data_IF_639203305652
#
_entry.id   IF_639203305652
#
_cell.length_a   1.000
_cell.length_b   1.000
_cell.length_c   1.000
_cell.angle_alpha   90.00
_cell.angle_beta   90.00
_cell.angle_gamma   90.00
#
_symmetry.space_group_name_H-M   'P 1'
#
loop_
_entity.id
_entity.type
_entity.pdbx_description
1 polymer ?
#
# COMPACT_ATOMS: atom_id res chain seq x y z
N UNK A 1 1.47 15.14 13.10
CA UNK A 1 0.44 13.99 13.61
C UNK A 1 -0.24 13.42 11.57
N UNK A 2 0.02 12.27 10.98
CA UNK A 2 -0.19 11.72 9.41
C UNK A 2 -1.37 11.45 9.99
N UNK A 3 -2.40 11.22 8.65
CA UNK A 3 -3.21 10.69 8.80
C UNK A 3 -2.94 9.13 8.01
N UNK A 4 -3.75 7.85 8.59
CA UNK A 4 -3.59 6.70 8.48
C UNK A 4 -4.97 6.34 8.18
N UNK A 5 -5.54 5.61 7.59
CA UNK A 5 -6.65 4.87 6.32
C UNK A 5 -6.66 2.97 6.99
N UNK A 6 -7.04 2.39 7.52
CA UNK A 6 -7.23 1.15 7.74
C UNK A 6 -7.99 0.90 6.78
N UNK A 7 -7.82 -0.59 5.61
CA UNK A 7 -8.51 -1.78 5.07
C UNK A 7 -8.07 -2.58 5.47
N UNK A 8 -9.16 -3.22 6.63
CA UNK A 8 -8.78 -4.17 7.03
C UNK A 8 -9.74 -5.60 6.52
N UNK A 9 -9.45 -6.82 6.93
CA UNK A 9 -9.45 -8.56 5.85
C UNK A 9 -11.20 -8.26 5.85
N UNK A 10 -12.23 -7.97 6.75
CA UNK A 10 -13.54 -7.80 6.34
C UNK A 10 -13.75 -7.50 5.26
N UNK A 11 -12.95 -6.35 4.85
CA UNK A 11 -13.32 -5.50 3.75
C UNK A 11 -12.70 -6.11 2.22
N UNK A 12 -11.38 -6.35 2.43
CA UNK A 12 -11.07 -7.90 1.61
C UNK A 12 -11.31 -8.58 1.29
N UNK A 13 -12.11 -9.39 1.92
CA UNK A 13 -12.89 -10.33 2.07
C UNK A 13 -14.27 -10.49 1.36
N UNK A 14 -15.18 -9.02 1.89
CA UNK A 14 -16.28 -9.04 1.28
C UNK A 14 -16.16 -8.33 0.00
N UNK A 15 -15.29 -7.51 -0.88
CA UNK A 15 -14.82 -7.32 -2.04
C UNK A 15 -14.48 -8.28 -2.69
N UNK A 16 -14.07 -9.69 -2.41
CA UNK A 16 -13.53 -10.50 -3.15
C UNK A 16 -11.82 -10.11 -3.49
N UNK A 17 -11.28 -9.26 -3.11
CA UNK A 17 -10.16 -8.18 -3.65
C UNK A 17 -9.27 -9.60 -4.17
N UNK A 18 -8.84 -9.82 -5.21
CA UNK A 18 -7.93 -10.88 -5.89
C UNK A 18 -6.14 -9.78 -6.38
N UNK A 19 -6.13 -8.52 -5.95
CA UNK A 19 -4.89 -7.94 -6.11
C UNK A 19 -5.30 -6.53 -4.98
N UNK A 20 -3.49 -6.30 -4.72
CA UNK A 20 -3.23 -4.89 -3.93
C UNK A 20 -4.02 -3.67 -4.40
N UNK A 21 -4.00 -3.63 -5.69
CA UNK A 21 -4.95 -2.49 -6.47
C UNK A 21 -6.40 -2.38 -6.28
N UNK A 22 -7.20 -3.63 -6.19
CA UNK A 22 -8.66 -3.61 -5.20
C UNK A 22 -8.59 -3.67 -4.12
N UNK A 23 -7.68 -3.53 -3.22
CA UNK A 23 -7.88 -3.32 -2.12
C UNK A 23 -7.60 -1.84 -2.21
N UNK A 24 -6.50 -1.32 -2.54
CA UNK A 24 -5.95 0.13 -2.22
C UNK A 24 -7.24 1.17 -2.96
N UNK A 25 -8.28 0.70 -4.37
CA UNK A 25 -9.18 1.41 -4.23
C UNK A 25 -10.13 1.80 -3.85
N UNK A 26 -10.03 1.52 -2.12
CA UNK A 26 -11.28 1.57 -0.86
C UNK A 26 -10.53 2.67 -0.49
N UNK A 27 -9.20 3.28 -0.70
CA UNK A 27 -8.49 4.94 -0.32
C UNK A 27 -8.54 5.96 -1.40
N UNK A 28 -9.32 6.85 -1.82
CA UNK A 28 -9.25 7.91 -2.87
C UNK A 28 -7.76 8.83 -2.83
N UNK A 29 -7.06 8.60 -1.92
CA UNK A 29 -5.79 9.16 -1.68
C UNK A 29 -4.64 8.40 -3.07
N UNK A 30 -5.06 7.33 -2.84
CA UNK A 30 -4.43 6.46 -3.97
C UNK A 30 -4.92 5.99 -5.52
N UNK A 31 -3.66 5.94 -6.29
CA UNK A 31 -4.50 5.66 -8.20
C UNK A 31 -3.41 4.88 -7.85
N UNK A 32 -4.25 3.60 -8.90
CA UNK A 32 -3.98 2.92 -9.84
C UNK A 32 -3.49 3.23 -10.80
N UNK A 33 -1.66 3.21 -11.04
CA UNK A 33 -0.73 2.91 -12.34
C UNK A 33 -1.07 1.75 -13.60
N UNK A 34 -0.06 2.00 -14.07
CA UNK A 34 -0.22 0.37 -15.36
C UNK A 34 -0.02 -0.12 -14.56
N UNK A 35 -0.52 -1.88 -14.78
CA UNK A 35 -0.29 -2.93 -14.68
C UNK A 35 0.33 -3.73 -15.48
N UNK A 36 1.74 -4.33 -15.70
CA UNK A 36 2.40 -4.94 -16.37
C UNK A 36 2.90 -6.11 -15.89
N UNK A 37 3.44 -7.46 -16.49
CA UNK A 37 4.08 -8.49 -16.41
C UNK A 37 4.24 -8.37 -14.78
N UNK A 38 2.93 -8.90 -14.18
CA UNK A 38 2.61 -9.26 -12.30
C UNK A 38 3.63 -8.37 -11.91
N UNK A 39 3.23 -6.66 -12.54
CA UNK A 39 3.79 -5.17 -11.16
C UNK A 39 2.53 -4.79 -11.83
N UNK A 40 1.87 -3.93 -9.87
CA UNK A 40 1.45 -2.80 -10.39
C UNK A 40 2.01 -1.94 -9.70
N UNK A 41 1.63 -0.58 -10.23
CA UNK A 41 2.16 0.97 -9.96
C UNK A 41 1.29 1.83 -9.42
N UNK A 42 1.10 2.31 -7.84
CA UNK A 42 0.27 2.99 -7.26
C UNK A 42 1.43 4.79 -7.44
N UNK A 43 0.03 5.54 -7.37
CA UNK A 43 0.73 6.21 -6.60
C UNK A 43 -0.24 7.09 -5.38
N UNK A 44 0.92 7.94 -4.70
CA UNK A 44 -0.53 7.93 -3.36
C UNK A 44 -0.20 9.92 -3.14
N UNK A 45 -0.98 10.61 -3.29
CA UNK A 45 -1.56 11.83 -3.19
C UNK A 45 -0.08 12.60 -4.44
N UNK A 46 -0.44 11.75 -5.74
CA UNK A 46 -0.22 12.44 -6.78
C UNK A 46 1.62 11.99 -7.16
N UNK A 47 2.47 11.53 -5.91
CA UNK A 47 3.48 10.63 -6.30
C UNK A 47 3.41 9.47 -6.07
N UNK A 48 4.62 8.96 -6.77
CA UNK A 48 4.88 7.62 -7.33
C UNK A 48 5.15 6.55 -6.29
N UNK A 49 4.84 5.96 -5.88
CA UNK A 49 5.05 4.55 -4.79
C UNK A 49 6.03 3.92 -5.48
N UNK A 50 7.26 4.04 -4.80
CA UNK A 50 8.28 3.38 -5.33
C UNK A 50 8.49 1.62 -4.67
N UNK A 51 8.85 1.18 -5.57
CA UNK A 51 9.15 -0.46 -4.88
C UNK A 51 9.82 -0.06 -3.68
N UNK A 52 10.89 -0.08 -4.25
CA UNK A 52 12.14 0.23 -2.81
C UNK A 52 11.50 0.72 -1.47
N UNK A 53 10.77 2.17 -1.50
CA UNK A 53 10.68 2.63 -0.33
C UNK A 53 9.10 2.99 0.13
N UNK A 54 7.86 2.49 -1.08
CA UNK A 54 7.05 2.91 -0.87
C UNK A 54 5.48 2.09 -0.48
N UNK A 55 6.66 1.33 0.16
CA UNK A 55 6.06 -0.33 0.66
C UNK A 55 6.63 -0.74 1.83
N UNK A 56 5.76 -0.69 3.41
CA UNK A 56 6.28 -1.50 3.84
C UNK A 56 5.71 -3.19 4.33
N UNK A 57 6.00 -4.42 4.65
CA UNK A 57 5.74 -5.35 5.20
C UNK A 57 5.64 -5.64 7.33
N UNK A 58 5.02 -5.45 7.46
CA UNK A 58 4.58 -5.14 9.29
C UNK A 58 5.31 -4.33 10.05
N UNK A 59 5.36 -3.17 9.52
CA UNK A 59 5.94 -1.94 9.40
C UNK A 59 7.20 -1.68 9.21
N UNK A 60 7.95 -2.70 8.62
CA UNK A 60 9.71 -2.52 7.87
C UNK A 60 9.30 -2.23 6.30
N UNK A 61 10.52 -1.98 6.24
CA UNK A 61 10.47 -1.24 4.41
C UNK A 61 10.67 -2.94 4.11
N UNK A 62 10.10 -2.83 2.72
CA UNK A 62 9.63 -3.85 1.85
C UNK A 62 9.75 -3.94 0.61
N UNK A 63 10.77 -4.50 -0.25
CA UNK A 63 10.87 -4.07 -1.75
C UNK A 63 9.62 -5.07 -2.15
N UNK A 64 8.79 -3.99 -2.94
CA UNK A 64 7.24 -4.87 -3.48
C UNK A 64 7.24 -4.38 -5.12
N UNK A 65 7.92 -5.33 -5.59
CA UNK A 65 8.26 -5.05 -7.09
C UNK A 65 6.87 -5.83 -8.07
N UNK A 66 6.41 -7.24 -7.47
CA UNK A 66 5.81 -7.65 -8.09
C UNK A 66 4.34 -7.75 -7.17
N UNK A 67 3.05 -8.27 -7.84
CA UNK A 67 1.92 -8.67 -7.11
C UNK A 67 1.91 -8.91 -6.18
N UNK A 68 1.47 -8.47 -4.91
CA UNK A 68 2.16 -9.15 -3.22
C UNK A 68 0.18 -9.91 -3.08
N UNK A 69 0.57 -10.85 -2.43
CA UNK A 69 -0.24 -12.08 -2.05
C UNK A 69 -1.42 -11.53 -0.66
N UNK A 70 -2.12 -10.82 -1.16
CA UNK A 70 -3.34 -10.09 -0.62
C UNK A 70 -3.79 -11.18 0.80
N UNK A 71 -4.20 -12.41 -0.23
CA UNK A 71 -5.13 -13.56 0.75
C UNK A 71 -4.13 -13.75 2.24
N UNK A 72 -2.88 -13.20 1.88
CA UNK A 72 -2.15 -13.33 3.39
C UNK A 72 -2.29 -12.16 4.22
N UNK A 73 -3.31 -10.84 3.78
CA UNK A 73 -3.09 -9.66 5.14
C UNK A 73 -4.27 -9.82 6.01
N UNK A 74 -3.86 -9.36 7.51
CA UNK A 74 -5.02 -9.03 8.01
C UNK A 74 -5.58 -7.55 7.51
N UNK A 75 -4.47 -6.44 7.27
CA UNK A 75 -5.04 -5.33 7.23
C UNK A 75 -3.92 -4.85 5.81
N UNK A 76 -4.11 -3.37 5.23
CA UNK A 76 -3.45 -2.67 4.26
C UNK A 76 -3.52 -1.37 5.20
N UNK A 77 -2.47 -0.91 5.54
CA UNK A 77 -2.67 0.79 6.49
C UNK A 77 -1.79 1.76 5.44
N UNK A 78 -2.66 2.46 4.76
CA UNK A 78 -2.60 3.92 4.02
C UNK A 78 -1.91 4.99 4.76
N UNK A 79 -0.33 4.95 5.05
CA UNK A 79 -0.03 6.45 5.77
C UNK A 79 -0.12 7.71 4.68
N UNK A 80 -0.58 8.83 4.94
CA UNK A 80 -0.68 9.88 4.54
C UNK A 80 0.04 10.76 4.92
N UNK A 81 1.15 10.99 3.78
CA UNK A 81 2.16 12.29 4.05
C UNK A 81 3.54 11.52 4.50
N UNK A 82 4.08 12.63 4.49
CA UNK A 82 6.13 12.14 4.78
C UNK A 82 5.73 11.40 6.08
N UNK A 83 6.62 10.05 5.85
CA UNK A 83 6.47 9.35 7.22
C UNK A 83 8.05 8.66 7.79
N UNK A 84 9.28 9.90 7.10
CA UNK A 84 10.64 8.98 7.18
C UNK A 84 10.99 8.93 8.87
N UNK A 85 10.77 9.84 9.66
CA UNK A 85 11.27 9.78 10.69
C UNK A 85 10.71 8.81 11.25
N UNK A 86 9.55 7.66 10.79
CA UNK A 86 8.91 6.44 11.47
C UNK A 86 9.89 5.22 11.05
N UNK A 87 9.90 5.66 9.57
CA UNK A 87 10.01 4.13 8.69
C UNK A 87 11.67 4.51 7.71
N UNK A 88 12.26 5.69 7.81
CA UNK A 88 13.07 5.93 6.98
C UNK A 88 13.01 6.38 5.93
N UNK A 89 13.38 6.02 5.03
CA UNK A 89 13.43 6.66 3.25
C UNK A 89 11.81 6.30 3.23
N UNK A 90 11.09 7.51 2.82
CA UNK A 90 9.89 7.48 2.56
C UNK A 90 9.12 8.27 1.24
N UNK A 91 8.50 8.15 0.38
CA UNK A 91 7.67 9.23 -0.89
C UNK A 91 7.29 10.52 0.23
N UNK A 92 6.90 11.24 -0.09
CA UNK A 92 6.58 12.35 0.05
C UNK A 92 5.00 12.12 0.16
N UNK A 93 4.20 11.07 -0.95
CA UNK A 93 2.99 11.20 -1.00
C UNK A 93 2.57 10.28 0.70
N UNK A 94 3.36 10.00 1.07
CA UNK A 94 3.05 8.61 2.23
C UNK A 94 3.86 7.25 1.51
N UNK A 95 3.40 6.20 2.25
CA UNK A 95 3.58 4.82 2.67
C UNK A 95 2.59 4.27 2.79
N UNK A 96 2.43 2.50 1.75
CA UNK A 96 1.51 1.56 1.93
C UNK A 96 2.21 0.26 2.95
N UNK A 97 1.71 -0.02 4.13
CA UNK A 97 2.05 -0.65 5.01
C UNK A 97 0.86 -1.99 4.99
N UNK A 98 1.46 -3.18 4.47
CA UNK A 98 0.80 -4.45 4.59
C UNK A 98 1.11 -5.40 5.75
N UNK A 99 0.19 -5.65 6.34
CA UNK A 99 0.17 -6.24 7.29
C UNK A 99 -0.38 -7.73 7.49
N UNK A 100 0.51 -8.98 7.70
CA UNK A 100 0.39 -9.97 7.33
C UNK A 100 -0.75 -10.78 8.72
N UNK A 101 -1.44 -11.84 8.30
CA UNK A 101 -2.18 -12.28 9.36
C UNK A 101 -1.23 -13.39 10.26
#
# INVERSE_FOLDING_TARGET
PGQVAVIDETVIDEQRASTLGEVLRNDASVSAGGTSRNRERFSLRGFELSSSDGFLRDGRQHWSHYRQPIELLERVEVLKGPSGLLYGKSEPGGLVNMVSK
#
